data_IF_763348949898
#
_entry.id   IF_763348949898
#
_cell.length_a   1.000
_cell.length_b   1.000
_cell.length_c   1.000
_cell.angle_alpha   90.00
_cell.angle_beta   90.00
_cell.angle_gamma   90.00
#
_symmetry.space_group_name_H-M   'P 1'
#
loop_
_entity.id
_entity.type
_entity.pdbx_description
1 polymer ?
#
# COMPACT_ATOMS: atom_id res chain seq x y z
N UNK A 1 8.76 -9.56 14.54
CA UNK A 1 7.36 -8.44 15.09
C UNK A 1 6.75 -10.42 15.39
N UNK A 2 6.02 -10.18 16.79
CA UNK A 2 5.42 -11.41 17.03
C UNK A 2 3.54 -11.63 16.89
N UNK A 3 3.29 -10.66 15.93
CA UNK A 3 2.27 -10.52 15.32
C UNK A 3 1.42 -10.58 14.18
N UNK A 4 0.92 -11.07 13.06
CA UNK A 4 1.08 -11.43 11.88
C UNK A 4 0.09 -10.37 11.72
N UNK A 5 0.47 -9.29 10.38
CA UNK A 5 -0.26 -8.01 9.95
C UNK A 5 -1.10 -8.78 9.13
N UNK A 6 -2.54 -7.75 9.42
CA UNK A 6 -3.74 -7.99 8.69
C UNK A 6 -4.09 -6.87 8.38
N UNK A 7 -3.54 -6.34 7.71
CA UNK A 7 -4.00 -4.37 6.95
C UNK A 7 -4.85 -4.26 6.14
N UNK A 8 -5.30 -3.07 6.27
CA UNK A 8 -5.92 -2.10 4.99
C UNK A 8 -5.96 -1.03 5.17
N UNK A 9 -5.06 -0.38 3.55
CA UNK A 9 -4.77 0.90 3.24
C UNK A 9 -6.22 1.33 2.89
N UNK A 10 -6.06 2.71 4.23
CA UNK A 10 -7.21 3.90 4.08
C UNK A 10 -6.79 4.82 3.63
N UNK A 11 -7.37 4.93 1.71
CA UNK A 11 -7.01 6.04 1.36
C UNK A 11 -7.93 7.30 1.78
N UNK A 12 -6.89 8.14 1.64
CA UNK A 12 -7.67 9.90 1.92
C UNK A 12 -8.28 10.26 0.49
N UNK A 13 -9.44 10.56 1.31
CA UNK A 13 -10.23 11.32 -0.01
C UNK A 13 -9.68 12.79 -0.21
N UNK A 14 -9.34 13.44 -1.36
CA UNK A 14 -8.71 14.52 -1.44
C UNK A 14 -9.70 15.70 -0.94
N UNK A 15 -10.44 15.52 0.46
CA UNK A 15 -11.62 16.43 0.15
C UNK A 15 -11.36 16.84 2.08
N UNK A 16 -11.18 18.25 2.49
CA UNK A 16 -10.50 17.94 3.80
C UNK A 16 -12.29 18.02 4.85
N UNK A 17 -12.06 17.35 5.80
CA UNK A 17 -13.46 16.79 6.42
C UNK A 17 -14.06 15.55 5.88
N UNK A 18 -14.06 15.90 5.03
CA UNK A 18 -14.35 14.00 4.53
C UNK A 18 -13.52 12.84 4.48
N UNK A 19 -12.19 13.65 4.47
CA UNK A 19 -11.30 12.39 4.95
C UNK A 19 -10.90 11.84 5.96
N UNK A 20 -9.43 11.97 6.65
CA UNK A 20 -8.74 11.37 7.71
C UNK A 20 -9.80 12.50 8.67
N UNK A 21 -9.68 11.86 10.17
CA UNK A 21 -10.94 12.22 11.39
C UNK A 21 -11.96 12.89 11.02
N UNK A 22 -12.51 12.64 10.06
CA UNK A 22 -14.01 12.68 9.94
C UNK A 22 -14.93 11.32 10.88
N UNK A 23 -16.11 11.42 11.04
CA UNK A 23 -17.11 10.43 11.76
C UNK A 23 -17.13 9.13 10.71
N UNK A 24 -17.33 9.40 9.30
CA UNK A 24 -17.12 8.46 8.31
C UNK A 24 -16.04 7.06 8.61
N UNK A 25 -14.63 8.07 8.64
CA UNK A 25 -13.77 7.44 8.88
C UNK A 25 -13.82 6.63 10.44
N UNK A 26 -13.93 7.12 11.44
CA UNK A 26 -13.64 6.80 12.43
C UNK A 26 -14.70 5.27 12.42
N UNK A 27 -16.16 5.16 11.96
CA UNK A 27 -17.32 3.97 11.78
C UNK A 27 -16.55 3.18 10.86
N UNK A 28 -15.64 3.13 10.21
CA UNK A 28 -15.03 2.11 8.68
C UNK A 28 -14.20 1.93 10.27
N UNK A 29 -13.30 2.47 10.73
CA UNK A 29 -12.22 2.13 11.71
C UNK A 29 -12.58 0.82 12.55
N UNK A 30 -13.76 1.47 13.51
CA UNK A 30 -14.38 0.55 14.27
C UNK A 30 -15.40 -0.97 13.80
N UNK A 31 -15.49 -0.75 12.07
CA UNK A 31 -16.05 -1.55 10.92
C UNK A 31 -14.63 -3.11 11.26
N UNK A 32 -13.58 -1.86 10.72
CA UNK A 32 -12.47 -3.04 10.34
C UNK A 32 -11.79 -3.75 10.99
N UNK A 33 -11.85 -2.60 12.64
CA UNK A 33 -11.15 -3.82 14.10
C UNK A 33 -11.85 -5.04 14.30
N UNK A 34 -13.35 -4.74 14.28
CA UNK A 34 -13.89 -5.97 15.04
C UNK A 34 -13.91 -6.96 13.93
N UNK A 35 -13.77 -6.86 12.75
CA UNK A 35 -13.26 -8.19 11.84
C UNK A 35 -12.06 -8.68 11.63
N UNK A 36 -10.97 -8.42 12.17
CA UNK A 36 -9.83 -8.74 13.15
C UNK A 36 -8.56 -8.49 11.99
N UNK A 37 -8.96 -6.79 11.30
CA UNK A 37 -7.86 -5.94 10.82
C UNK A 37 -7.46 -5.35 11.85
N UNK A 38 -5.66 -5.61 11.78
CA UNK A 38 -4.72 -5.32 12.90
C UNK A 38 -3.92 -4.32 12.67
N UNK A 39 -3.59 -3.39 11.72
CA UNK A 39 -3.15 -2.36 11.32
C UNK A 39 -4.25 -1.49 9.99
N UNK A 40 -3.53 -0.57 10.03
CA UNK A 40 -4.12 0.43 9.19
C UNK A 40 -2.85 1.33 8.23
N UNK A 41 -2.93 1.47 7.17
CA UNK A 41 -1.77 2.24 6.19
C UNK A 41 -2.64 3.56 6.20
N UNK A 42 -2.16 4.65 6.24
CA UNK A 42 -2.27 5.76 5.93
C UNK A 42 -1.77 6.53 5.01
N UNK A 43 -2.10 7.09 4.04
CA UNK A 43 -1.48 7.44 2.59
C UNK A 43 -1.29 8.98 2.68
N UNK A 44 -1.02 9.90 3.33
CA UNK A 44 -0.86 11.23 3.04
C UNK A 44 -0.47 11.84 1.60
N UNK A 45 -0.56 12.66 1.13
CA UNK A 45 -0.65 12.97 -0.54
C UNK A 45 1.00 13.80 -0.18
N UNK A 46 2.20 14.16 -1.09
CA UNK A 46 2.81 15.37 -1.81
C UNK A 46 2.12 15.07 -2.85
N UNK A 47 1.29 16.49 -3.64
CA UNK A 47 1.35 17.17 -4.92
C UNK A 47 2.52 17.43 -5.64
N UNK A 48 2.65 16.30 -6.62
CA UNK A 48 3.62 17.29 -7.75
C UNK A 48 2.88 17.41 -8.55
N UNK A 49 2.72 19.02 -9.40
CA UNK A 49 2.13 19.80 -10.43
C UNK A 49 2.52 19.17 -11.79
N UNK A 50 3.53 18.71 -12.04
CA UNK A 50 4.47 17.95 -13.16
C UNK A 50 5.25 17.43 -12.94
N UNK A 51 5.88 16.88 -13.75
CA UNK A 51 6.70 15.77 -13.67
C UNK A 51 8.32 16.85 -13.72
N UNK A 52 8.27 17.34 -14.56
CA UNK A 52 9.09 18.81 -14.60
C UNK A 52 9.38 19.49 -13.44
N UNK A 53 8.00 19.54 -12.55
CA UNK A 53 8.22 20.61 -11.42
C UNK A 53 8.74 20.12 -9.96
N UNK A 54 9.98 20.05 -9.55
CA UNK A 54 10.73 19.62 -8.60
C UNK A 54 9.83 19.97 -6.52
N UNK A 55 8.81 20.73 -7.07
CA UNK A 55 8.03 20.97 -5.60
C UNK A 55 7.23 19.81 -5.23
N UNK A 56 7.27 19.45 -4.02
CA UNK A 56 6.50 18.84 -3.63
C UNK A 56 5.50 19.86 -2.55
N UNK A 57 3.99 19.73 -3.21
CA UNK A 57 2.78 20.60 -1.54
C UNK A 57 2.30 19.45 -1.26
N UNK A 58 2.61 19.74 0.12
CA UNK A 58 1.90 19.24 1.15
C UNK A 58 1.51 20.50 2.09
N UNK A 59 -0.08 20.45 2.32
CA UNK A 59 -0.85 21.72 3.30
C UNK A 59 -2.30 21.23 3.34
N UNK A 60 -3.12 22.11 4.19
CA UNK A 60 -4.20 21.69 4.83
C UNK A 60 -5.23 22.12 3.96
N UNK A 61 -5.09 22.28 2.48
CA UNK A 61 -5.99 22.11 1.28
C UNK A 61 -6.95 21.08 1.71
N UNK A 62 -6.41 19.74 1.67
CA UNK A 62 -7.00 18.68 1.55
C UNK A 62 -7.11 17.87 2.79
N UNK A 63 -5.79 18.11 3.29
CA UNK A 63 -5.82 17.37 4.67
C UNK A 63 -4.57 17.98 5.89
N UNK A 64 -5.20 18.47 6.92
CA UNK A 64 -4.30 18.84 7.81
C UNK A 64 -3.86 17.83 8.66
N UNK A 65 -2.64 18.91 9.14
CA UNK A 65 -1.75 17.26 10.40
C UNK A 65 -2.64 16.55 11.51
N UNK A 66 -3.45 18.28 12.11
CA UNK A 66 -4.54 17.52 13.24
C UNK A 66 -5.14 16.48 12.75
N UNK A 67 -5.74 16.31 11.67
CA UNK A 67 -7.12 16.05 11.10
C UNK A 67 -6.10 14.19 10.68
N UNK A 68 -5.09 14.19 10.18
CA UNK A 68 -3.74 13.17 10.28
C UNK A 68 -3.72 12.67 11.97
N UNK A 69 -3.31 12.88 12.75
CA UNK A 69 -3.23 13.04 13.99
C UNK A 69 -4.37 12.50 14.50
N UNK A 70 -5.65 12.74 14.86
CA UNK A 70 -7.27 12.35 14.89
C UNK A 70 -7.01 10.66 14.47
N UNK A 71 -6.97 10.74 12.77
CA UNK A 71 -7.24 9.68 12.35
C UNK A 71 -6.38 8.35 13.05
N UNK A 72 -4.74 8.57 13.21
CA UNK A 72 -4.40 7.96 14.02
C UNK A 72 -4.42 7.41 15.38
N UNK A 73 -5.45 8.32 16.18
CA UNK A 73 -5.61 8.26 17.19
C UNK A 73 -7.22 7.42 17.08
N UNK A 74 -7.80 7.70 16.57
CA UNK A 74 -8.69 6.64 15.82
C UNK A 74 -8.46 5.33 15.78
N UNK A 75 -7.61 4.98 14.58
CA UNK A 75 -6.85 3.74 14.59
C UNK A 75 -6.44 2.87 16.06
N UNK A 76 -5.54 3.96 17.05
CA UNK A 76 -4.91 3.34 18.28
C UNK A 76 -6.07 3.01 19.00
N UNK A 77 -7.37 3.89 19.20
CA UNK A 77 -8.27 3.67 19.86
C UNK A 77 -9.08 2.91 19.28
N UNK A 78 -9.13 2.25 18.05
CA UNK A 78 -9.71 0.47 18.09
C UNK A 78 -8.87 -0.45 18.12
N UNK A 79 -7.59 -0.46 18.83
CA UNK A 79 -6.47 -1.74 18.89
C UNK A 79 -6.11 -1.70 17.87
N UNK A 80 -5.47 -1.26 16.81
CA UNK A 80 -5.45 -1.22 15.39
C UNK A 80 -3.49 -0.17 15.66
N UNK A 81 -2.89 -1.12 14.67
CA UNK A 81 -1.61 -0.39 14.34
C UNK A 81 -1.72 0.42 13.21
N UNK A 82 -0.70 1.39 13.15
CA UNK A 82 -0.46 2.55 11.83
C UNK A 82 0.52 2.12 11.37
N UNK A 83 0.34 2.54 10.04
CA UNK A 83 1.54 2.34 8.85
C UNK A 83 1.08 4.02 8.35
N UNK A 84 2.27 4.92 8.28
CA UNK A 84 2.29 6.08 7.70
C UNK A 84 3.02 5.36 6.36
N UNK A 85 2.36 6.17 5.68
CA UNK A 85 3.28 5.93 4.23
C UNK A 85 2.67 7.11 2.87
N UNK A 86 3.71 8.68 2.98
CA UNK A 86 3.31 8.77 2.19
C UNK A 86 3.70 9.03 1.09
N UNK A 87 2.76 9.47 0.00
CA UNK A 87 2.64 8.72 -1.19
C UNK A 87 3.28 10.31 -2.16
N UNK A 88 3.83 10.20 -3.15
CA UNK A 88 3.64 11.37 -4.02
C UNK A 88 2.26 10.91 -5.02
N UNK A 89 1.83 11.98 -5.36
CA UNK A 89 0.87 12.44 -6.16
C UNK A 89 0.95 12.94 -7.29
N UNK A 90 1.05 12.83 -8.84
CA UNK A 90 0.86 13.41 -10.13
C UNK A 90 -0.13 14.12 -10.78
N UNK A 91 -0.05 14.96 -11.18
CA UNK A 91 -1.09 15.88 -11.95
C UNK A 91 -1.00 14.99 -12.96
N UNK A 92 -2.67 14.12 -12.57
CA UNK A 92 -2.93 13.25 -13.94
C UNK A 92 -3.68 13.45 -15.27
N UNK A 93 -4.39 15.14 -14.56
CA UNK A 93 -5.13 15.73 -15.87
C UNK A 93 -4.78 15.90 -16.96
N UNK A 94 -3.07 15.77 -17.02
CA UNK A 94 -2.52 15.83 -18.39
C UNK A 94 -1.59 14.65 -18.88
N UNK A 95 -1.97 13.15 -18.29
CA UNK A 95 -1.36 11.83 -19.04
C UNK A 95 -0.28 11.99 -18.38
N UNK A 96 0.42 12.18 -16.88
CA UNK A 96 1.08 12.59 -16.21
C UNK A 96 1.77 10.73 -15.90
N UNK A 97 3.13 10.72 -16.45
CA UNK A 97 3.27 9.25 -15.75
C UNK A 97 2.78 8.61 -14.31
N UNK A 98 3.00 6.83 -14.49
CA UNK A 98 3.36 7.16 -12.60
C UNK A 98 4.19 7.71 -11.86
N UNK A 99 4.32 7.56 -10.94
CA UNK A 99 5.34 8.14 -9.90
C UNK A 99 6.49 7.15 -10.04
N UNK A 100 6.33 5.95 -10.06
CA UNK A 100 8.19 4.98 -10.88
C UNK A 100 8.25 5.49 -11.83
N UNK A 101 7.75 5.97 -12.66
CA UNK A 101 8.84 6.86 -13.68
C UNK A 101 8.91 8.10 -13.98
N UNK A 102 9.06 8.51 -12.63
CA UNK A 102 9.80 9.68 -12.30
C UNK A 102 11.39 9.49 -12.39
N UNK A 103 12.07 10.51 -13.28
CA UNK A 103 13.74 10.09 -13.41
C UNK A 103 13.93 11.75 -13.91
N UNK A 104 14.95 12.02 -13.53
CA UNK A 104 15.45 13.33 -13.98
C UNK A 104 17.26 12.89 -14.10
N UNK A 105 17.50 13.55 -15.03
CA UNK A 105 18.78 13.32 -16.00
C UNK A 105 19.69 14.02 -15.42
N UNK A 106 19.31 15.35 -15.42
CA UNK A 106 20.30 16.39 -14.74
C UNK A 106 20.63 16.19 -13.37
N UNK A 107 21.51 16.07 -12.64
CA UNK A 107 22.20 16.21 -11.27
C UNK A 107 21.70 16.94 -10.73
N UNK A 108 21.65 18.48 -10.92
CA UNK A 108 21.24 19.36 -10.06
C UNK A 108 19.39 19.49 -10.10
N UNK A 109 18.60 18.66 -10.93
CA UNK A 109 17.43 18.32 -10.96
C UNK A 109 17.20 17.79 -9.97
N UNK A 110 17.89 16.12 -9.71
CA UNK A 110 17.86 15.15 -8.84
C UNK A 110 18.08 15.71 -7.22
N UNK A 111 19.27 16.54 -7.35
CA UNK A 111 19.47 17.39 -6.16
C UNK A 111 18.34 17.95 -5.31
N UNK A 112 17.67 18.81 -6.25
CA UNK A 112 16.00 19.99 -5.85
C UNK A 112 15.70 18.76 -5.49
N UNK A 113 14.78 17.84 -6.10
CA UNK A 113 14.12 17.23 -6.00
C UNK A 113 13.75 16.16 -4.94
N UNK A 114 15.06 15.66 -4.41
CA UNK A 114 15.37 14.96 -3.34
C UNK A 114 15.09 15.95 -2.09
N UNK A 115 16.11 16.97 -2.02
CA UNK A 115 15.54 18.31 -0.89
C UNK A 115 14.10 18.41 -1.01
N UNK A 116 13.58 18.62 -1.59
CA UNK A 116 11.85 19.11 -1.35
C UNK A 116 11.38 17.68 -1.31
N UNK A 117 11.78 16.37 -1.75
CA UNK A 117 11.13 14.67 -1.28
C UNK A 117 11.59 14.98 -0.02
N UNK A 118 12.76 15.20 0.54
CA UNK A 118 13.31 15.24 2.03
C UNK A 118 12.64 15.85 3.08
N UNK A 119 12.20 16.89 2.92
CA UNK A 119 11.25 18.00 3.58
C UNK A 119 10.08 16.87 3.83
N UNK A 120 9.23 16.76 2.82
CA UNK A 120 7.90 16.35 3.00
C UNK A 120 8.13 14.79 3.41
N UNK A 121 9.25 13.97 3.51
CA UNK A 121 9.33 12.57 4.31
C UNK A 121 9.49 13.25 5.81
N UNK A 122 10.37 13.95 6.06
CA UNK A 122 10.40 14.39 7.48
C UNK A 122 9.56 14.59 8.27
N UNK A 123 8.59 15.37 6.99
CA UNK A 123 7.49 16.56 7.77
C UNK A 123 6.17 15.27 8.61
N UNK A 124 6.34 14.15 8.13
CA UNK A 124 5.44 12.72 7.90
C UNK A 124 6.08 12.36 9.22
N UNK A 125 7.40 11.77 9.19
CA UNK A 125 8.29 11.19 9.92
C UNK A 125 7.99 11.99 11.20
N UNK A 126 8.14 12.86 11.70
CA UNK A 126 7.93 13.86 12.96
C UNK A 126 6.25 13.60 13.43
N UNK A 127 5.80 13.21 12.36
CA UNK A 127 3.76 13.19 12.49
C UNK A 127 3.91 11.61 13.23
N UNK A 128 4.35 10.65 12.65
CA UNK A 128 4.68 9.37 12.82
C UNK A 128 5.47 9.06 14.21
N UNK A 129 6.45 9.72 14.39
CA UNK A 129 6.94 9.73 15.73
C UNK A 129 6.28 10.42 17.02
N UNK A 130 5.12 11.61 16.92
CA UNK A 130 4.51 12.20 18.05
C UNK A 130 3.25 11.18 18.07
N UNK A 131 3.07 10.91 16.95
CA UNK A 131 1.64 10.19 17.27
C UNK A 131 2.11 8.42 17.26
N UNK A 132 3.35 8.21 17.60
CA UNK A 132 3.70 6.74 17.84
C UNK A 132 3.02 5.47 16.89
N UNK A 133 3.20 6.21 15.76
CA UNK A 133 2.70 5.55 14.28
C UNK A 133 4.05 4.03 14.35
N UNK A 134 3.72 3.10 14.03
CA UNK A 134 4.14 1.58 14.10
C UNK A 134 5.17 1.40 13.15
N UNK A 135 4.85 2.01 11.51
CA UNK A 135 5.95 1.80 10.93
C UNK A 135 5.22 3.05 9.96
N UNK A 136 6.99 3.31 9.35
CA UNK A 136 6.89 4.27 8.39
C UNK A 136 7.33 3.60 7.16
N UNK A 137 6.69 4.49 5.46
CA UNK A 137 7.16 4.19 4.49
C UNK A 137 8.32 4.92 4.29
N UNK A 138 9.43 5.08 4.11
CA UNK A 138 10.40 6.22 3.28
C UNK A 138 10.20 6.72 1.95
N UNK A 139 9.32 5.45 1.20
CA UNK A 139 8.88 6.15 -0.31
C UNK A 139 8.26 4.98 -0.59
N UNK A 140 7.44 5.38 -1.76
CA UNK A 140 6.64 4.55 -2.58
C UNK A 140 6.31 4.56 -3.43
N UNK A 141 6.97 3.26 -4.66
CA UNK A 141 6.48 3.21 -5.90
C UNK A 141 7.58 4.10 -6.41
N UNK A 142 9.07 4.58 -6.08
CA UNK A 142 9.55 5.97 -6.52
C UNK A 142 10.75 4.99 -7.74
N UNK A 143 10.69 4.17 -8.09
CA UNK A 143 11.51 2.62 -8.81
C UNK A 143 12.59 3.66 -9.54
N UNK A 144 12.46 4.46 -10.03
CA UNK A 144 13.78 5.07 -11.20
C UNK A 144 14.82 6.03 -10.05
N UNK A 145 13.53 6.72 -9.54
CA UNK A 145 14.29 7.35 -8.28
C UNK A 145 15.09 7.03 -7.13
N UNK A 146 15.17 5.68 -7.28
CA UNK A 146 15.70 4.54 -6.39
C UNK A 146 16.69 4.18 -6.07
N UNK A 147 17.06 4.41 -8.06
CA UNK A 147 18.39 4.03 -8.32
C UNK A 147 19.72 5.03 -7.60
N UNK A 148 19.04 6.38 -6.79
CA UNK A 148 19.80 7.50 -5.91
C UNK A 148 19.83 6.49 -4.52
N UNK A 149 20.29 5.47 -4.32
CA UNK A 149 20.55 4.62 -2.86
C UNK A 149 20.95 5.89 -2.04
N UNK A 150 22.09 6.28 -2.36
CA UNK A 150 22.70 7.34 -1.12
C UNK A 150 22.02 8.28 -0.91
N UNK A 151 20.65 8.84 -1.49
CA UNK A 151 19.87 9.61 -1.56
C UNK A 151 18.49 9.23 -0.25
N UNK A 152 18.38 8.19 -0.61
CA UNK A 152 17.56 6.85 -0.11
C UNK A 152 17.99 6.48 1.61
N UNK A 153 19.65 6.61 1.43
CA UNK A 153 20.02 6.31 2.49
C UNK A 153 20.26 7.43 3.53
N UNK A 154 20.45 8.48 2.99
CA UNK A 154 20.36 9.74 3.53
C UNK A 154 18.82 9.89 4.83
N UNK A 155 18.02 10.13 3.71
CA UNK A 155 16.59 10.16 4.07
C UNK A 155 16.51 9.41 5.79
N UNK A 156 16.53 8.02 5.03
CA UNK A 156 16.40 6.80 6.22
C UNK A 156 17.33 7.46 7.51
N UNK A 157 18.52 7.80 7.58
CA UNK A 157 19.15 8.38 8.55
C UNK A 157 18.64 9.47 9.20
N UNK A 158 18.01 10.59 8.60
CA UNK A 158 17.39 12.02 8.86
C UNK A 158 16.08 11.23 9.30
N UNK A 159 15.39 10.30 8.62
CA UNK A 159 13.85 9.64 9.81
C UNK A 159 14.63 9.70 11.40
N UNK A 160 15.58 8.59 11.26
CA UNK A 160 15.91 8.62 12.63
C UNK A 160 16.49 9.29 13.71
N UNK A 161 17.03 10.31 12.67
CA UNK A 161 17.67 11.62 13.59
C UNK A 161 16.49 12.42 14.03
N UNK A 162 15.40 12.25 13.63
CA UNK A 162 14.31 12.88 14.32
C UNK A 162 13.35 11.92 15.74
N UNK A 163 14.08 10.72 16.22
CA UNK A 163 14.12 10.35 17.20
C UNK A 163 12.80 9.22 16.77
N UNK A 164 12.64 8.87 15.59
CA UNK A 164 11.63 7.54 15.14
C UNK A 164 11.92 6.25 15.30
N UNK A 165 11.09 5.94 16.30
CA UNK A 165 11.33 4.39 17.08
C UNK A 165 11.09 3.16 16.20
N UNK A 166 9.67 3.39 15.79
CA UNK A 166 9.10 2.73 14.83
C UNK A 166 9.80 1.68 13.79
N UNK A 167 9.22 1.20 13.19
CA UNK A 167 9.96 0.59 12.10
C UNK A 167 10.22 1.32 10.56
N UNK A 168 10.59 1.33 10.29
CA UNK A 168 10.87 1.86 8.20
C UNK A 168 10.87 0.66 7.70
N UNK A 169 10.38 1.40 6.61
CA UNK A 169 10.36 0.86 5.22
C UNK A 169 10.38 1.14 3.93
N UNK A 170 10.46 0.49 2.77
CA UNK A 170 10.49 1.08 1.43
C UNK A 170 9.23 0.13 0.90
N UNK A 171 8.51 0.83 0.11
CA UNK A 171 7.25 0.23 -0.48
C UNK A 171 7.59 0.26 -1.87
N UNK A 172 8.13 -0.92 -2.55
CA UNK A 172 8.26 -0.75 -4.10
C UNK A 172 6.99 -2.18 -5.06
N UNK A 173 6.69 -1.39 -6.14
CA UNK A 173 6.34 -2.26 -7.40
C UNK A 173 7.35 -3.94 -7.15
N UNK A 174 6.62 -4.75 -6.76
CA UNK A 174 7.51 -5.70 -6.09
C UNK A 174 8.22 -6.85 -7.32
N UNK A 175 8.00 -6.39 -8.62
CA UNK A 175 8.79 -6.77 -9.70
C UNK A 175 10.10 -6.02 -9.97
N UNK A 176 10.54 -5.21 -9.04
CA UNK A 176 11.83 -4.36 -8.82
C UNK A 176 12.26 -4.72 -7.78
N UNK A 177 11.67 -5.60 -6.76
CA UNK A 177 12.43 -5.64 -5.28
C UNK A 177 13.89 -6.06 -5.18
N UNK A 178 14.68 -6.32 -6.34
CA UNK A 178 15.75 -6.65 -6.33
C UNK A 178 17.05 -6.13 -6.83
N UNK A 179 15.84 -4.97 -7.23
CA UNK A 179 17.01 -3.72 -7.66
C UNK A 179 17.62 -2.49 -6.81
N UNK A 180 16.46 -2.92 -5.60
CA UNK A 180 17.12 -1.47 -4.47
C UNK A 180 18.09 -2.36 -3.84
N UNK A 181 19.00 -0.85 -3.59
CA UNK A 181 20.03 -1.13 -2.87
C UNK A 181 20.35 -0.74 -1.97
N UNK A 182 19.05 -0.72 -0.93
CA UNK A 182 19.27 0.23 0.13
C UNK A 182 18.11 -0.68 1.33
N UNK A 183 17.86 -2.01 1.29
CA UNK A 183 16.93 -2.58 2.05
C UNK A 183 17.93 -2.80 3.18
N UNK A 184 19.12 -3.01 3.35
CA UNK A 184 20.65 -3.23 4.28
C UNK A 184 19.84 -2.00 5.93
N UNK A 185 19.22 -0.72 5.03
CA UNK A 185 19.24 0.58 6.22
C UNK A 185 17.58 0.47 6.56
N UNK A 186 17.06 -0.67 6.07
CA UNK A 186 15.89 -0.84 6.37
C UNK A 186 15.40 -1.69 7.22
N UNK A 187 14.22 -1.47 8.08
CA UNK A 187 13.67 -2.79 9.35
C UNK A 187 13.49 -4.17 8.37
N UNK A 188 12.29 -4.13 7.07
CA UNK A 188 12.07 -5.30 6.42
C UNK A 188 11.55 -4.41 4.90
N UNK A 189 11.72 -5.35 3.67
CA UNK A 189 11.20 -5.43 2.51
C UNK A 189 9.74 -4.75 2.66
N UNK A 190 9.18 -3.99 1.61
CA UNK A 190 7.78 -3.77 1.37
C UNK A 190 7.17 -4.38 -0.04
N UNK A 191 6.35 -4.53 -0.69
CA UNK A 191 6.38 -5.03 -1.54
C UNK A 191 5.01 -4.69 -2.05
N UNK A 192 4.33 -4.08 -3.19
CA UNK A 192 3.18 -3.64 -3.45
C UNK A 192 3.02 -4.65 -4.73
N UNK A 193 1.85 -5.74 -4.79
CA UNK A 193 2.38 -7.26 -5.23
C UNK A 193 0.98 -6.65 -6.19
N UNK A 194 1.28 -6.67 -7.36
CA UNK A 194 0.24 -6.02 -8.71
C UNK A 194 0.39 -6.65 -10.04
N UNK A 195 0.59 -7.82 -9.69
CA UNK A 195 1.24 -9.39 -11.13
C UNK A 195 -0.01 -9.30 -12.43
N UNK A 196 -0.11 -8.75 -13.20
CA UNK A 196 -0.78 -9.15 -14.38
C UNK A 196 -0.69 -10.89 -14.31
N UNK A 197 -1.84 -11.40 -14.43
CA UNK A 197 -2.04 -12.52 -14.84
C UNK A 197 -2.20 -12.87 -16.49
N UNK A 198 -2.10 -13.59 -17.70
CA UNK A 198 -2.07 -13.32 -18.80
C UNK A 198 -3.71 -14.22 -18.96
N UNK A 199 -4.98 -14.33 -18.25
CA UNK A 199 -6.25 -14.50 -18.42
C UNK A 199 -6.91 -13.75 -17.53
N UNK A 200 -8.20 -14.37 -17.70
CA UNK A 200 -9.30 -13.78 -16.88
C UNK A 200 -10.36 -14.87 -16.59
N UNK A 201 -9.90 -15.48 -15.46
CA UNK A 201 -11.34 -16.42 -14.76
C UNK A 201 -12.00 -16.09 -14.35
N UNK A 202 -13.44 -16.51 -14.69
CA UNK A 202 -14.86 -15.91 -14.45
C UNK A 202 -15.25 -16.60 -13.26
N UNK A 203 -14.68 -17.79 -12.48
CA UNK A 203 -14.95 -18.41 -11.79
C UNK A 203 -13.98 -19.30 -11.02
N UNK A 204 -14.34 -19.93 -10.00
CA UNK A 204 -13.61 -20.71 -8.81
C UNK A 204 -13.67 -22.36 -9.69
N UNK A 205 -14.70 -22.81 -10.08
CA UNK A 205 -14.96 -23.87 -11.19
C UNK A 205 -13.54 -23.38 -12.29
N UNK A 206 -13.31 -22.36 -12.91
CA UNK A 206 -12.51 -22.13 -14.58
C UNK A 206 -11.23 -23.22 -14.23
N UNK A 207 -10.85 -23.49 -15.13
CA UNK A 207 -9.29 -23.85 -15.01
C UNK A 207 -8.43 -22.97 -14.79
N UNK A 208 -8.37 -21.78 -15.47
CA UNK A 208 -7.36 -20.61 -15.25
C UNK A 208 -7.69 -20.23 -13.69
N UNK A 209 -8.71 -20.35 -12.46
CA UNK A 209 -9.03 -20.25 -11.30
C UNK A 209 -7.43 -20.60 -10.79
N UNK A 210 -6.99 -22.14 -11.21
CA UNK A 210 -6.17 -22.67 -10.49
C UNK A 210 -4.60 -22.45 -11.20
N UNK A 211 -4.41 -21.88 -12.17
CA UNK A 211 -3.43 -21.27 -12.85
C UNK A 211 -3.14 -19.92 -12.28
N UNK A 212 -4.30 -18.91 -11.98
CA UNK A 212 -4.00 -17.98 -11.22
C UNK A 212 -3.32 -18.14 -9.99
N UNK A 213 -4.50 -19.47 -9.31
CA UNK A 213 -3.22 -20.03 -7.82
C UNK A 213 -2.26 -20.07 -7.71
N UNK A 214 -1.36 -20.88 -8.75
CA UNK A 214 -0.27 -21.30 -8.93
C UNK A 214 0.69 -20.03 -8.95
N UNK A 215 -0.01 -19.21 -10.48
CA UNK A 215 0.68 -18.25 -10.20
C UNK A 215 1.26 -17.05 -9.19
N UNK A 216 0.16 -16.72 -8.55
CA UNK A 216 0.29 -16.26 -6.61
C UNK A 216 0.83 -16.74 -5.74
N UNK A 217 0.73 -18.18 -5.82
CA UNK A 217 1.84 -18.92 -5.42
C UNK A 217 3.76 -18.64 -5.63
N UNK A 218 3.88 -18.54 -6.87
CA UNK A 218 4.84 -18.74 -7.63
C UNK A 218 5.60 -17.22 -6.76
N UNK A 219 4.85 -16.02 -7.36
CA UNK A 219 5.17 -15.02 -6.59
C UNK A 219 5.85 -15.21 -5.40
N UNK A 220 4.77 -15.35 -4.64
CA UNK A 220 4.77 -15.38 -2.66
C UNK A 220 6.38 -16.18 -2.68
N UNK A 221 6.32 -17.43 -3.54
CA UNK A 221 7.96 -18.13 -3.64
C UNK A 221 9.02 -16.95 -4.13
N UNK A 222 9.02 -16.28 -4.73
CA UNK A 222 9.87 -15.58 -5.53
C UNK A 222 10.62 -14.73 -4.46
N UNK A 223 9.31 -13.60 -3.87
CA UNK A 223 9.81 -13.19 -2.78
C UNK A 223 10.04 -13.41 -1.02
N UNK A 224 9.91 -14.41 -1.17
CA UNK A 224 9.90 -15.28 -0.18
C UNK A 224 11.55 -15.53 0.18
N UNK A 225 11.73 -16.32 -0.97
CA UNK A 225 13.33 -16.67 -0.98
C UNK A 225 14.48 -15.29 -1.35
N UNK A 226 13.43 -13.97 -1.79
CA UNK A 226 14.79 -12.88 -1.94
C UNK A 226 14.45 -12.25 -0.44
N UNK A 227 13.65 -12.54 0.60
CA UNK A 227 13.97 -11.52 1.36
C UNK A 227 14.64 -12.62 2.65
N UNK A 228 14.72 -14.05 2.25
CA UNK A 228 15.62 -14.97 2.74
C UNK A 228 17.65 -14.26 2.23
N UNK A 229 17.36 -14.45 1.41
CA UNK A 229 18.76 -14.20 0.93
C UNK A 229 19.48 -12.72 1.77
N UNK A 230 18.36 -12.07 1.73
CA UNK A 230 18.76 -10.60 2.47
C UNK A 230 18.83 -10.80 3.86
N UNK A 231 18.18 -12.14 4.54
CA UNK A 231 18.12 -12.30 6.11
C UNK A 231 17.15 -10.93 6.51
N UNK A 232 15.86 -11.01 5.94
CA UNK A 232 15.17 -9.48 6.49
C UNK A 232 13.93 -10.30 6.18
N UNK A 233 12.86 -9.59 7.95
CA UNK A 233 11.62 -9.75 7.08
C UNK A 233 10.56 -9.15 6.27
N UNK A 234 9.68 -9.40 5.25
CA UNK A 234 9.04 -8.84 4.46
C UNK A 234 7.59 -8.77 4.84
N UNK A 235 6.78 -7.90 4.01
CA UNK A 235 5.11 -7.64 3.72
C UNK A 235 5.10 -7.45 2.89
N UNK A 236 3.60 -7.89 2.47
CA UNK A 236 2.71 -7.58 1.00
C UNK A 236 2.45 -5.63 1.78
N UNK A 237 2.96 -4.93 1.31
CA UNK A 237 2.50 -3.59 1.55
C UNK A 237 1.23 -2.92 0.56
N UNK A 238 1.03 -3.55 -0.46
CA UNK A 238 -0.36 -3.37 -1.11
C UNK A 238 -0.33 -4.83 -1.87
N UNK A 239 -1.84 -5.24 -1.57
CA UNK A 239 -2.09 -6.01 -2.45
C UNK A 239 -3.85 -5.95 -3.17
N UNK A 240 -4.43 -5.75 -4.35
CA UNK A 240 -5.67 -5.61 -4.91
C UNK A 240 -5.96 -5.88 -6.33
N UNK A 241 -6.83 -6.17 -6.71
CA UNK A 241 -7.12 -6.13 -8.16
C UNK A 241 -8.88 -4.69 -8.29
N UNK A 242 -8.51 -4.29 -9.51
CA UNK A 242 -9.42 -3.07 -9.41
C UNK A 242 -10.84 -4.13 -9.83
N UNK A 243 -11.97 -3.42 -9.98
CA UNK A 243 -13.54 -4.23 -9.94
C UNK A 243 -13.80 -3.91 -11.21
N UNK A 244 -13.31 -4.26 -12.15
CA UNK A 244 -13.47 -4.31 -13.96
C UNK A 244 -13.14 -5.51 -14.42
N UNK A 245 -13.38 -5.40 -15.74
CA UNK A 245 -13.66 -6.62 -16.35
C UNK A 245 -12.28 -7.56 -17.00
N UNK A 246 -11.33 -6.35 -16.71
CA UNK A 246 -9.76 -7.20 -16.92
C UNK A 246 -9.10 -6.99 -15.74
N UNK A 247 -9.62 -6.82 -14.80
CA UNK A 247 -8.91 -6.89 -13.13
C UNK A 247 -7.46 -7.79 -13.06
N UNK A 248 -7.55 -8.83 -13.98
CA UNK A 248 -6.52 -9.68 -13.35
C UNK A 248 -5.42 -10.11 -14.32
N UNK A 249 -5.49 -9.41 -15.59
CA UNK A 249 -4.94 -9.04 -16.71
C UNK A 249 -4.05 -7.75 -17.01
N UNK A 250 -4.67 -6.62 -16.01
CA UNK A 250 -4.68 -5.03 -16.12
C UNK A 250 -4.99 -4.79 -14.33
N UNK A 251 -3.75 -5.24 -13.40
CA UNK A 251 -4.06 -5.21 -12.24
C UNK A 251 -3.75 -4.26 -11.64
N UNK A 252 -2.92 -2.92 -12.38
CA UNK A 252 -2.17 -1.89 -12.38
C UNK A 252 -2.94 -0.47 -13.26
N UNK A 253 -3.93 -0.94 -13.87
CA UNK A 253 -4.59 -0.21 -14.60
C UNK A 253 -5.30 0.87 -13.65
N UNK A 254 -4.96 2.48 -14.03
CA UNK A 254 -5.88 3.27 -13.16
C UNK A 254 -7.37 3.20 -14.03
N UNK A 255 -8.03 2.98 -13.23
CA UNK A 255 -9.86 2.87 -13.23
C UNK A 255 -9.90 4.35 -14.67
N UNK A 256 -10.21 3.25 -15.32
CA UNK A 256 -11.44 4.35 -17.10
C UNK A 256 -12.86 4.21 -16.75
N UNK A 257 -12.73 5.04 -17.21
CA UNK A 257 -14.40 5.18 -17.74
C UNK A 257 -14.80 4.02 -18.50
N UNK A 258 -14.05 3.98 -19.64
CA UNK A 258 -13.95 2.94 -20.69
C UNK A 258 -14.14 1.32 -20.57
N UNK A 259 -13.76 1.36 -19.27
CA UNK A 259 -14.05 -0.09 -18.75
C UNK A 259 -15.41 -0.67 -18.11
N UNK A 260 -15.55 -1.87 -18.16
CA UNK A 260 -16.76 -2.34 -17.90
C UNK A 260 -16.49 -2.74 -16.14
N UNK A 261 -17.54 -2.26 -15.11
CA UNK A 261 -17.91 -2.56 -14.48
C UNK A 261 -17.84 -4.45 -13.82
N UNK A 262 -16.81 -4.58 -13.33
CA UNK A 262 -16.85 -6.28 -12.62
C UNK A 262 -16.19 -6.03 -11.33
N UNK A 263 -17.26 -6.56 -10.31
CA UNK A 263 -17.13 -7.12 -9.36
C UNK A 263 -16.69 -8.08 -9.20
N UNK A 264 -17.36 -9.44 -9.56
CA UNK A 264 -16.63 -10.52 -9.71
C UNK A 264 -15.23 -10.83 -10.28
N UNK A 265 -14.27 -10.36 -10.98
CA UNK A 265 -13.20 -10.39 -11.65
C UNK A 265 -12.11 -9.88 -10.51
N UNK A 266 -13.04 -8.72 -9.65
CA UNK A 266 -12.18 -8.34 -8.30
C UNK A 266 -12.44 -9.38 -7.26
N UNK A 267 -13.21 -10.19 -7.29
CA UNK A 267 -13.30 -11.03 -6.22
C UNK A 267 -12.76 -11.85 -6.31
N UNK A 268 -12.83 -13.18 -7.52
CA UNK A 268 -12.03 -14.04 -8.66
C UNK A 268 -10.28 -13.99 -8.06
N UNK A 269 -9.34 -12.32 -8.24
CA UNK A 269 -8.53 -12.18 -8.19
C UNK A 269 -8.00 -12.04 -6.70
N UNK A 270 -8.97 -11.53 -5.24
CA UNK A 270 -8.90 -11.88 -3.59
C UNK A 270 -8.90 -13.76 -3.75
N UNK A 271 -9.84 -13.92 -4.09
CA UNK A 271 -10.23 -15.71 -3.68
C UNK A 271 -8.57 -16.50 -4.23
N UNK A 272 -8.59 -16.18 -5.02
CA UNK A 272 -6.98 -16.67 -5.65
C UNK A 272 -5.64 -16.36 -4.97
N UNK A 273 -5.83 -15.67 -4.14
CA UNK A 273 -4.42 -14.90 -3.46
C UNK A 273 -4.92 -15.50 -1.85
N UNK A 274 -6.32 -15.42 -1.43
CA UNK A 274 -6.94 -16.52 -0.22
C UNK A 274 -6.43 -17.90 -0.12
N UNK A 275 -6.76 -18.73 -1.55
CA UNK A 275 -5.66 -20.03 -2.14
C UNK A 275 -4.68 -20.10 -2.12
N UNK A 276 -3.85 -19.15 -2.74
CA UNK A 276 -2.59 -19.34 -2.63
C UNK A 276 -1.97 -19.56 -1.01
N UNK A 277 -2.44 -18.75 -0.17
CA UNK A 277 -1.54 -18.34 1.05
C UNK A 277 -2.48 -19.59 2.01
N UNK A 278 -3.90 -19.81 2.05
CA UNK A 278 -4.05 -20.60 2.76
C UNK A 278 -3.50 -22.82 2.37
N UNK A 279 -3.01 -22.34 1.15
CA UNK A 279 -2.61 -24.31 0.57
C UNK A 279 -0.98 -23.69 0.51
N UNK A 280 -0.08 -22.62 0.50
CA UNK A 280 1.65 -22.72 0.91
C UNK A 280 1.51 -23.60 2.17
N UNK A 281 2.67 -24.74 2.18
CA UNK A 281 3.10 -25.11 2.68
C UNK A 281 5.08 -24.50 3.47
N UNK A 282 5.44 -23.50 2.19
CA UNK A 282 6.71 -23.37 2.48
C UNK A 282 7.20 -22.45 3.60
N UNK A 283 8.33 -23.08 3.95
CA UNK A 283 8.88 -22.28 5.62
C UNK A 283 9.12 -21.15 4.95
N UNK A 284 9.76 -21.10 3.56
CA UNK A 284 9.73 -19.49 3.24
C UNK A 284 9.44 -18.77 3.49
N UNK A 285 8.05 -18.81 3.73
CA UNK A 285 6.90 -17.85 4.02
C UNK A 285 6.62 -17.91 5.27
N UNK A 286 7.59 -17.91 6.25
CA UNK A 286 7.65 -18.05 7.79
C UNK A 286 7.95 -16.74 8.42
N UNK A 287 8.92 -16.09 7.51
CA UNK A 287 9.05 -14.00 7.23
C UNK A 287 8.21 -13.12 7.16
N UNK A 288 6.99 -14.10 6.44
CA UNK A 288 6.19 -12.97 5.96
C UNK A 288 5.48 -12.35 7.28
N UNK A 289 5.84 -11.26 7.08
CA UNK A 289 5.04 -10.40 8.57
C UNK A 289 3.38 -10.04 7.97
N UNK A 290 3.08 -10.27 6.68
CA UNK A 290 1.47 -10.23 6.36
C UNK A 290 1.37 -9.65 5.35
N UNK A 291 0.06 -9.00 5.42
CA UNK A 291 -0.49 -8.64 3.92
C UNK A 291 -1.18 -7.22 4.43
N UNK A 292 -1.44 -6.06 3.79
CA UNK A 292 -2.29 -4.99 3.65
C UNK A 292 -2.72 -4.51 2.27
N UNK A 293 -4.27 -4.63 2.14
CA UNK A 293 -5.13 -4.78 1.48
C UNK A 293 -5.44 -3.52 0.71
N UNK A 294 -5.48 -3.12 -0.57
CA UNK A 294 -5.57 -1.92 -1.63
C UNK A 294 -6.95 -2.24 -1.83
N UNK A 295 -8.16 -1.31 -1.38
CA UNK A 295 -8.09 -0.49 -0.75
C UNK A 295 -9.54 -0.25 -0.17
N UNK A 296 -9.61 0.79 1.03
CA UNK A 296 -10.83 1.55 1.40
C UNK A 296 -10.57 3.05 1.19
N UNK A 297 -11.67 3.18 1.33
CA UNK A 297 -11.84 5.06 1.80
C UNK A 297 -12.46 5.80 2.71
N UNK A 298 -12.42 6.72 3.12
CA UNK A 298 -12.83 7.26 4.35
C UNK A 298 -14.20 7.35 4.25
N UNK A 299 -14.99 7.59 2.70
CA UNK A 299 -16.72 7.58 2.90
C UNK A 299 -16.31 7.18 1.14
N UNK A 300 -17.91 6.49 1.36
CA UNK A 300 -18.32 6.32 -0.26
C UNK A 300 -18.65 7.40 -1.00
N UNK A 301 -19.38 8.55 -0.18
CA UNK A 301 -19.76 9.99 -0.57
C UNK A 301 -18.42 11.02 -1.35
N UNK A 302 -17.64 9.99 -1.58
CA UNK A 302 -16.28 10.55 -2.66
C UNK A 302 -16.56 10.53 -3.87
N UNK A 303 -15.72 11.41 -4.96
CA UNK A 303 -15.52 11.72 -6.39
C UNK A 303 -15.31 10.29 -6.75
N UNK A 304 -14.32 10.05 -6.30
CA UNK A 304 -13.36 8.78 -6.41
C UNK A 304 -14.58 7.49 -6.10
N UNK A 305 -15.28 7.06 -5.44
CA UNK A 305 -16.03 6.00 -5.38
C UNK A 305 -17.57 6.26 -6.10
N UNK A 306 -17.83 7.48 -6.49
CA UNK A 306 -18.98 8.00 -6.58
C UNK A 306 -18.42 7.52 -8.90
N UNK A 307 -17.29 8.06 -8.69
CA UNK A 307 -17.13 8.08 -10.76
C UNK A 307 -15.91 6.92 -11.13
N UNK A 308 -15.46 6.30 -10.09
CA UNK A 308 -14.75 4.86 -10.44
C UNK A 308 -15.20 4.24 -10.43
N UNK A 309 -16.41 3.61 -10.32
CA UNK A 309 -16.92 2.17 -9.99
C UNK A 309 -16.03 1.19 -10.54
N UNK A 310 -15.08 1.05 -11.19
CA UNK A 310 -14.06 0.20 -11.50
C UNK A 310 -13.04 0.42 -10.24
N UNK A 311 -12.84 1.34 -9.36
CA UNK A 311 -11.73 1.43 -8.70
C UNK A 311 -11.29 0.32 -7.49
N UNK A 312 -10.32 0.00 -7.37
CA UNK A 312 -9.91 -1.15 -6.14
C UNK A 312 -10.86 -0.85 -4.84
N UNK A 313 -11.79 0.27 -4.83
CA UNK A 313 -12.53 -0.14 -3.51
C UNK A 313 -13.19 -1.09 -3.23
N UNK A 314 -12.98 -1.55 -1.52
CA UNK A 314 -13.45 -2.75 -1.65
C UNK A 314 -14.84 -2.79 -0.59
N UNK A 315 -15.27 -1.69 0.09
CA UNK A 315 -16.14 -1.54 0.34
C UNK A 315 -17.89 -1.92 -0.05
N UNK A 316 -18.74 -3.27 0.54
CA UNK A 316 -19.67 -3.33 0.11
C UNK A 316 -19.52 -4.24 -1.47
N UNK A 317 -18.31 -4.76 -1.60
CA UNK A 317 -18.31 -5.49 -2.55
C UNK A 317 -17.84 -7.08 -2.47
N UNK A 318 -17.93 -8.28 -3.27
CA UNK A 318 -17.96 -9.53 -2.83
C UNK A 318 -16.42 -9.45 -2.20
N UNK A 319 -15.55 -8.76 -3.04
CA UNK A 319 -13.78 -8.80 -2.21
C UNK A 319 -13.93 -8.40 -0.91
N UNK A 320 -14.66 -7.91 -0.40
CA UNK A 320 -14.73 -7.12 0.83
C UNK A 320 -14.55 -8.32 1.62
N UNK A 321 -15.62 -9.32 1.47
CA UNK A 321 -16.14 -10.47 2.45
C UNK A 321 -14.80 -11.72 2.32
N UNK A 322 -13.89 -11.87 1.43
CA UNK A 322 -12.66 -12.42 1.27
C UNK A 322 -11.60 -12.10 2.17
N UNK A 323 -11.44 -10.54 2.03
CA UNK A 323 -10.47 -10.32 3.16
C UNK A 323 -10.82 -10.01 4.40
N UNK A 324 -12.13 -9.79 4.94
CA UNK A 324 -12.72 -9.88 6.25
C UNK A 324 -12.27 -11.21 6.72
N UNK A 325 -12.51 -12.58 5.89
CA UNK A 325 -12.64 -13.69 6.56
C UNK A 325 -11.21 -14.38 6.64
N UNK A 326 -10.34 -13.52 5.55
CA UNK A 326 -8.92 -13.93 6.04
C UNK A 326 -8.53 -13.20 7.12
N UNK A 327 -8.17 -12.04 7.43
CA UNK A 327 -8.36 -11.47 8.69
C UNK A 327 -8.52 -12.65 9.78
N UNK A 328 -10.10 -12.94 9.85
CA UNK A 328 -10.57 -13.36 11.17
C UNK A 328 -9.72 -14.98 10.88
N UNK A 329 -9.35 -15.46 9.89
CA UNK A 329 -9.08 -16.56 10.34
C UNK A 329 -7.88 -17.07 10.93
N UNK A 330 -6.86 -15.77 10.86
CA UNK A 330 -5.40 -16.19 11.68
C UNK A 330 -5.45 -15.92 13.22
N UNK A 331 -6.75 -15.82 13.45
CA UNK A 331 -7.34 -15.33 15.22
C UNK A 331 -7.07 -16.97 15.74
N UNK A 332 -7.11 -17.99 15.30
CA UNK A 332 -7.37 -19.58 16.08
C UNK A 332 -6.05 -20.17 15.36
N UNK A 333 -4.84 -19.42 15.07
CA UNK A 333 -4.01 -20.75 15.00
C UNK A 333 -2.69 -19.92 15.88
N UNK A 334 -2.63 -20.29 17.31
CA UNK A 334 -1.45 -19.82 17.58
C UNK A 334 -0.30 -21.26 17.12
N UNK A 335 0.64 -21.08 16.73
CA UNK A 335 1.76 -21.64 16.64
C UNK A 335 1.83 -22.65 17.96
N UNK A 336 1.52 -23.88 17.06
CA UNK A 336 1.57 -25.44 17.95
C UNK A 336 3.17 -25.69 17.82
#
# INVERSE_FOLDING_TARGET
MTTHIRGAALAHVHVRGKGYGSGTSAALLKRLSLHGINLIQLNPFGYQPAVHDRRILFNDATLSDEDLKREIQAVHANGMKVMLAPHIWLDQRHNAPWRSQLDYQNPDEILQWFAAYEKFILHYANIARDSKAEIFAVGVELERLANNADAFRRIIRNVRATGYAGLITYECEAWNAENIAFWDDLDFIGLNMYYAFGAEPRSESDNKFNELVAFQQQKLLLHARHAQRLGKPWIITEFGYPAHDKAISQTSAWPDRMQARDDQAQYIGFRAMEFALTHMQDQALAQAAGIIFWKYVTTLDSYEAKNYATDFILQGKPAEKVLLRMAQRNEHHPAE
#
